data_IF_753071805719
#
_entry.id   IF_753071805719
#
_cell.length_a   1.000
_cell.length_b   1.000
_cell.length_c   1.000
_cell.angle_alpha   90.00
_cell.angle_beta   90.00
_cell.angle_gamma   90.00
#
_symmetry.space_group_name_H-M   'P 1'
#
loop_
_entity.id
_entity.type
_entity.pdbx_description
1 polymer ?
#
# COMPACT_ATOMS: atom_id res chain seq x y z
N UNK A 1 30.37 21.61 1.97
CA UNK A 1 30.60 20.49 2.26
C UNK A 1 29.44 19.49 1.80
N UNK A 2 29.82 18.79 0.61
CA UNK A 2 29.19 17.76 -0.19
C UNK A 2 28.68 16.71 0.32
N UNK A 3 27.61 16.40 0.42
CA UNK A 3 26.55 15.30 1.67
C UNK A 3 25.86 14.73 0.41
N UNK A 4 26.00 13.90 -0.24
CA UNK A 4 24.89 12.70 -0.43
C UNK A 4 23.80 12.76 -0.93
N UNK A 5 23.55 13.63 -2.32
CA UNK A 5 22.21 13.49 -2.86
C UNK A 5 22.15 12.04 -3.46
N UNK A 6 22.13 11.07 -2.84
CA UNK A 6 21.35 9.70 -2.96
C UNK A 6 20.37 9.75 -2.37
N UNK A 7 19.06 10.47 -3.23
CA UNK A 7 17.63 10.08 -3.01
C UNK A 7 17.24 9.55 -2.81
N UNK A 8 16.47 8.97 -1.34
CA UNK A 8 15.97 7.30 -1.66
C UNK A 8 14.96 6.83 -2.53
N UNK A 9 15.53 6.52 -3.30
CA UNK A 9 14.47 5.87 -4.51
C UNK A 9 13.41 4.92 -4.03
N UNK A 10 12.26 5.02 -4.00
CA UNK A 10 11.79 4.00 -3.17
C UNK A 10 10.07 3.83 -3.62
N UNK A 11 9.39 2.78 -3.33
CA UNK A 11 8.04 3.03 -3.47
C UNK A 11 7.38 2.59 -2.28
N UNK A 12 6.54 3.59 -2.46
CA UNK A 12 5.56 4.24 -1.37
C UNK A 12 4.20 3.19 -1.73
N UNK A 13 3.40 1.94 -0.95
CA UNK A 13 2.58 1.26 -0.79
C UNK A 13 1.12 2.21 -0.11
N UNK A 14 -0.01 2.36 -0.42
CA UNK A 14 -0.97 2.51 0.30
C UNK A 14 -2.15 1.55 -0.27
N UNK A 15 -2.92 0.93 0.91
CA UNK A 15 -3.93 -0.02 0.58
C UNK A 15 -5.31 1.09 0.79
N UNK A 16 -5.97 1.33 0.49
CA UNK A 16 -6.89 2.07 0.69
C UNK A 16 -8.85 1.49 0.48
N UNK A 17 -8.93 1.60 1.40
CA UNK A 17 -10.87 1.17 0.95
C UNK A 17 -11.53 2.10 0.21
N UNK A 18 -11.85 1.67 -1.10
CA UNK A 18 -12.75 2.88 -1.47
C UNK A 18 -14.53 2.46 -0.97
N UNK A 19 -15.07 1.06 -0.78
CA UNK A 19 -16.11 0.83 0.00
C UNK A 19 -16.03 -0.17 0.18
N UNK A 20 -17.02 -0.68 0.98
CA UNK A 20 -17.41 -1.79 2.63
C UNK A 20 -17.12 -3.20 1.86
N UNK A 21 -16.73 -2.91 0.80
CA UNK A 21 -16.35 -4.62 -0.16
C UNK A 21 -15.06 -4.64 -1.11
N UNK A 22 -14.30 -3.50 -0.90
CA UNK A 22 -13.43 -2.97 -2.16
C UNK A 22 -11.96 -2.42 -1.80
N UNK A 23 -11.11 -3.06 -1.47
CA UNK A 23 -9.81 -2.54 -1.08
C UNK A 23 -9.01 -2.52 -2.40
N UNK A 24 -8.08 -1.24 -2.60
CA UNK A 24 -6.89 -0.95 -3.48
C UNK A 24 -6.17 -0.84 -2.77
N UNK A 25 -4.95 -1.09 -3.61
CA UNK A 25 -3.28 -1.13 -3.51
C UNK A 25 -2.80 -0.04 -4.71
N UNK A 26 -2.71 1.00 -3.58
CA UNK A 26 -2.05 2.22 -4.97
C UNK A 26 -0.66 1.76 -4.69
N UNK A 27 0.13 2.46 -5.20
CA UNK A 27 1.45 2.42 -5.19
C UNK A 27 2.11 3.80 -6.31
N UNK A 28 3.18 4.14 -5.48
CA UNK A 28 4.00 5.00 -6.24
C UNK A 28 5.51 5.04 -6.13
N UNK A 29 6.29 5.49 -7.22
CA UNK A 29 7.60 4.61 -7.12
C UNK A 29 8.02 6.86 -6.96
N UNK A 30 9.21 6.74 -5.96
CA UNK A 30 9.66 8.04 -5.72
C UNK A 30 11.03 8.10 -5.13
N UNK A 31 11.35 9.38 -5.68
CA UNK A 31 12.96 9.66 -5.21
C UNK A 31 13.24 10.68 -4.05
N UNK A 32 14.01 10.67 -3.26
CA UNK A 32 14.37 11.52 -1.76
C UNK A 32 13.33 12.55 -1.29
N UNK A 33 12.99 13.93 -1.78
CA UNK A 33 11.77 14.47 -0.38
C UNK A 33 10.25 14.19 -1.10
N UNK A 34 10.50 13.97 -2.33
CA UNK A 34 8.98 13.60 -3.04
C UNK A 34 8.77 11.85 -2.24
N UNK A 35 9.45 11.25 -1.57
CA UNK A 35 9.22 9.92 -0.82
C UNK A 35 8.91 10.53 0.49
N UNK A 36 9.05 11.63 1.15
CA UNK A 36 8.75 11.87 2.19
C UNK A 36 7.13 12.12 2.15
N UNK A 37 6.85 13.16 1.24
CA UNK A 37 5.52 13.42 0.92
C UNK A 37 5.19 12.64 0.68
N UNK A 38 5.59 11.66 -0.26
CA UNK A 38 4.19 10.55 -0.93
C UNK A 38 4.19 9.57 0.42
N UNK A 39 4.73 9.15 1.55
CA UNK A 39 4.51 8.20 2.49
C UNK A 39 3.64 9.36 3.57
N UNK A 40 3.88 10.48 3.47
CA UNK A 40 2.91 11.32 4.55
C UNK A 40 1.74 11.62 4.16
N UNK A 41 1.54 11.72 2.64
CA UNK A 41 0.03 11.58 1.91
C UNK A 41 -0.20 10.62 2.05
N UNK A 42 0.34 9.06 2.02
CA UNK A 42 -0.17 7.59 2.29
C UNK A 42 -0.96 7.42 3.73
N UNK A 43 0.09 7.65 4.31
CA UNK A 43 -0.20 7.95 5.81
C UNK A 43 -1.42 8.80 6.34
N UNK A 44 -1.84 9.97 5.89
CA UNK A 44 -2.72 11.05 6.25
C UNK A 44 -3.80 10.54 5.40
N UNK A 45 -3.74 10.20 4.36
CA UNK A 45 -5.09 9.56 3.73
C UNK A 45 -6.67 9.10 4.38
N UNK A 46 -7.52 10.10 4.11
CA UNK A 46 -8.40 9.99 5.19
C UNK A 46 -9.26 8.06 5.02
N UNK A 47 -8.56 7.52 3.27
CA UNK A 47 -9.29 6.08 3.20
C UNK A 47 -7.97 5.30 3.47
N UNK A 48 -6.80 5.64 3.47
CA UNK A 48 -5.63 4.74 3.84
C UNK A 48 -5.73 3.96 4.86
N UNK A 49 -5.89 2.42 5.16
CA UNK A 49 -5.87 1.49 5.64
C UNK A 49 -4.24 1.21 6.20
N UNK A 50 -3.64 1.14 5.66
CA UNK A 50 -2.29 0.58 5.69
C UNK A 50 -1.51 1.16 4.80
N UNK A 51 -0.58 2.00 4.97
CA UNK A 51 0.88 2.09 4.22
C UNK A 51 1.69 1.15 4.46
N UNK A 52 3.08 1.46 3.00
CA UNK A 52 3.95 0.75 3.33
C UNK A 52 5.64 1.12 2.79
N UNK A 53 6.45 1.63 2.92
CA UNK A 53 7.33 1.72 1.42
C UNK A 53 8.50 0.66 1.88
N UNK A 54 8.57 -0.07 0.22
CA UNK A 54 9.11 -0.79 -0.38
C UNK A 54 10.90 0.19 -0.66
N UNK A 55 11.52 -0.67 -0.72
CA UNK A 55 13.22 0.01 -1.67
C UNK A 55 12.60 -0.70 -3.27
N UNK A 56 13.55 -0.55 -4.01
CA UNK A 56 13.73 -0.37 -5.36
C UNK A 56 13.07 -2.26 -5.78
N UNK A 57 13.99 -3.13 -4.52
CA UNK A 57 13.91 -4.98 -5.11
C UNK A 57 12.87 -5.18 -4.22
N UNK A 58 11.81 -4.51 -3.67
CA UNK A 58 10.76 -4.85 -2.84
C UNK A 58 10.98 -5.01 -1.93
N UNK A 59 12.04 -4.90 -1.38
CA UNK A 59 12.33 -5.14 0.31
C UNK A 59 11.15 -4.38 1.39
N UNK A 60 10.57 -4.60 2.44
CA UNK A 60 9.97 -3.83 3.38
C UNK A 60 10.93 -2.77 4.04
N UNK A 61 10.84 -1.73 4.29
CA UNK A 61 11.42 -0.97 4.67
C UNK A 61 10.84 -0.27 6.40
N UNK A 62 9.36 0.27 6.13
CA UNK A 62 8.84 0.95 6.82
C UNK A 62 7.48 0.79 6.38
N UNK A 63 6.49 1.00 7.35
CA UNK A 63 4.61 0.99 7.64
C UNK A 63 4.18 0.94 8.73
N UNK A 64 2.64 1.22 8.40
CA UNK A 64 1.77 0.96 9.53
C UNK A 64 0.87 1.41 9.42
N UNK A 65 -0.46 1.62 10.14
CA UNK A 65 -2.21 2.18 10.09
C UNK A 65 -1.84 3.27 9.52
N UNK A 66 -2.77 3.56 8.58
CA UNK A 66 -3.04 5.00 8.35
C UNK A 66 -4.40 5.47 8.89
N UNK A 67 -5.09 6.70 7.96
CA UNK A 67 -5.97 7.28 9.02
C UNK A 67 -7.60 6.65 8.61
N UNK A 68 -7.57 5.52 7.48
CA UNK A 68 -8.78 5.11 7.46
C UNK A 68 -8.84 3.60 8.04
N UNK A 69 -7.64 3.24 8.68
CA UNK A 69 -7.62 2.11 9.83
C UNK A 69 -9.00 1.84 10.78
N UNK A 70 -9.29 3.22 11.48
CA UNK A 70 -10.53 3.30 12.11
C UNK A 70 -11.73 2.91 11.71
N UNK A 71 -12.10 2.66 10.33
CA UNK A 71 -13.00 2.56 9.72
C UNK A 71 -12.96 0.63 9.50
N UNK A 72 -12.02 0.22 9.48
CA UNK A 72 -11.95 -1.50 9.55
C UNK A 72 -11.90 -2.17 10.64
N UNK A 73 -12.15 -3.18 10.68
CA UNK A 73 -12.01 -4.34 11.81
C UNK A 73 -11.01 -4.28 12.05
N UNK A 74 -10.38 -4.90 13.36
CA UNK A 74 -8.99 -4.49 13.65
C UNK A 74 -8.67 -5.99 13.61
N UNK A 75 -9.07 -7.28 13.21
CA UNK A 75 -8.98 -8.19 12.86
C UNK A 75 -8.36 -8.38 11.35
N UNK A 76 -9.29 -7.81 10.51
CA UNK A 76 -9.05 -7.29 9.17
C UNK A 76 -7.74 -6.99 8.88
N UNK A 77 -7.47 -5.52 9.64
CA UNK A 77 -5.89 -5.21 9.95
C UNK A 77 -4.93 -5.97 9.94
N UNK A 78 -4.88 -6.58 11.11
CA UNK A 78 -3.92 -7.64 11.75
C UNK A 78 -3.92 -8.60 10.32
N UNK A 79 -4.71 -9.51 9.76
CA UNK A 79 -4.14 -10.12 8.63
C UNK A 79 -3.54 -9.27 7.41
N UNK A 80 -4.53 -8.31 6.96
CA UNK A 80 -3.33 -7.46 6.03
C UNK A 80 -2.15 -7.10 6.15
N UNK A 81 -1.80 -6.74 7.80
CA UNK A 81 -0.62 -6.50 8.00
C UNK A 81 0.49 -7.41 8.54
N UNK A 82 -0.07 -8.89 8.36
CA UNK A 82 0.53 -10.25 7.73
C UNK A 82 0.64 -10.41 6.76
N UNK A 83 -0.22 -10.36 5.63
CA UNK A 83 -0.58 -10.46 4.15
C UNK A 83 0.07 -9.44 3.10
N UNK A 84 0.62 -8.52 4.02
CA UNK A 84 0.77 -7.49 2.93
C UNK A 84 1.99 -7.73 1.76
N UNK A 85 3.20 -8.42 2.57
CA UNK A 85 4.39 -8.45 1.99
C UNK A 85 4.19 -9.38 0.97
N UNK A 86 3.53 -10.40 1.37
CA UNK A 86 3.07 -11.85 0.10
C UNK A 86 2.12 -11.61 -0.34
N UNK A 87 0.86 -10.37 -0.27
CA UNK A 87 0.00 -10.45 -1.33
C UNK A 87 0.48 -10.49 -2.75
N UNK A 88 -0.49 -11.09 -3.75
CA UNK A 88 -0.33 -11.16 -4.76
C UNK A 88 0.14 -10.03 -5.75
N UNK A 89 -1.46 -9.20 -5.19
CA UNK A 89 -1.54 -7.60 -5.89
C UNK A 89 -0.73 -6.72 -5.61
N UNK A 90 0.02 -6.95 -4.29
CA UNK A 90 0.98 -6.06 -3.65
C UNK A 90 2.50 -6.45 -4.78
N UNK A 91 2.78 -7.37 -4.61
CA UNK A 91 4.09 -8.11 -5.61
C UNK A 91 3.93 -7.59 -6.73
N UNK A 92 2.80 -7.33 -7.91
CA UNK A 92 2.08 -6.98 -8.90
C UNK A 92 2.95 -5.48 -9.07
N UNK A 93 1.85 -4.82 -8.23
CA UNK A 93 2.35 -3.48 -7.81
C UNK A 93 3.75 -2.94 -7.79
N UNK A 94 4.41 -3.61 -6.73
CA UNK A 94 6.01 -3.68 -6.52
C UNK A 94 6.72 -4.08 -7.80
N UNK A 95 6.42 -4.73 -8.68
CA UNK A 95 6.97 -5.18 -9.84
C UNK A 95 6.90 -4.51 -11.05
N UNK A 96 5.87 -4.11 -11.16
CA UNK A 96 5.17 -3.12 -12.35
C UNK A 96 6.22 -1.94 -11.90
N UNK A 97 6.09 -0.83 -10.55
CA UNK A 97 6.94 0.46 -10.12
C UNK A 97 8.76 -0.37 -10.41
N UNK A 98 9.39 -1.47 -9.95
CA UNK A 98 10.37 -1.71 -10.60
C UNK A 98 10.70 -1.28 -11.59
N UNK A 99 10.08 -2.25 -12.77
CA UNK A 99 10.34 -1.75 -14.47
C UNK A 99 10.32 -0.90 -14.98
N UNK A 100 9.96 0.24 -14.34
CA UNK A 100 9.32 1.93 -14.45
C UNK A 100 8.58 1.81 -15.87
N UNK A 101 7.50 0.91 -15.78
CA UNK A 101 6.49 0.67 -17.24
C UNK A 101 5.61 1.85 -16.67
N UNK A 102 5.19 2.21 -14.90
CA UNK A 102 4.47 3.41 -14.91
C UNK A 102 5.24 4.20 -13.19
N UNK A 103 5.43 5.51 -12.98
CA UNK A 103 5.66 6.22 -11.82
C UNK A 103 4.60 6.05 -11.20
N UNK A 104 3.53 5.02 -11.56
CA UNK A 104 2.02 5.07 -10.71
C UNK A 104 1.43 4.04 -10.78
N UNK A 105 0.78 3.30 -10.43
CA UNK A 105 -0.37 2.08 -10.09
C UNK A 105 -1.50 1.58 -9.48
N UNK A 106 -2.40 1.52 -9.61
CA UNK A 106 -3.24 1.64 -8.60
C UNK A 106 -4.13 -0.16 -8.92
N UNK A 107 -3.83 -0.99 -8.35
CA UNK A 107 -4.95 -2.76 -8.44
C UNK A 107 -5.87 -2.90 -7.70
N UNK A 108 -7.17 -3.57 -7.83
CA UNK A 108 -8.27 -3.99 -6.70
C UNK A 108 -7.13 -4.80 -5.78
N UNK A 109 -7.37 -4.73 -4.67
CA UNK A 109 -6.37 -5.69 -3.66
C UNK A 109 -7.30 -7.12 -4.02
N UNK A 110 -6.66 -7.77 -4.16
CA UNK A 110 -7.62 -9.44 -4.25
C UNK A 110 -6.52 -10.11 -3.24
N UNK A 111 -7.75 -10.30 -1.77
CA UNK A 111 -7.08 -10.99 -0.59
C UNK A 111 -8.84 -11.63 -0.27
N UNK A 112 -8.60 -12.95 0.44
CA UNK A 112 -9.95 -13.67 1.09
C UNK A 112 -9.98 -13.48 2.47
N UNK A 113 -10.26 -12.13 2.88
CA UNK A 113 -10.29 -11.53 4.42
C UNK A 113 -11.58 -11.08 4.26
N UNK A 114 -11.70 -10.25 3.46
CA UNK A 114 -12.83 -9.28 3.77
C UNK A 114 -13.47 -8.59 2.04
N UNK A 115 -14.79 -8.48 1.68
CA UNK A 115 -15.86 -8.20 3.30
C UNK A 115 -16.27 -9.99 3.47
N UNK A 116 -16.44 -10.39 4.42
CA UNK A 116 -16.72 -12.19 4.88
C UNK A 116 -17.95 -12.92 3.37
N UNK A 117 -17.35 -13.58 2.61
CA UNK A 117 -18.33 -14.19 1.83
C UNK A 117 -19.84 -14.27 2.05
N UNK A 118 -20.40 -14.14 3.26
CA UNK A 118 -21.86 -14.36 4.32
C UNK A 118 -22.40 -12.82 3.84
N UNK A 119 -21.48 -11.24 2.97
CA UNK A 119 -21.70 -10.52 2.66
C UNK A 119 -22.10 -10.16 1.27
N UNK A 120 -21.64 -11.46 0.31
CA UNK A 120 -22.28 -11.63 -1.13
C UNK A 120 -23.31 -12.67 -0.90
N UNK A 121 -24.25 -12.18 -0.52
CA UNK A 121 -25.63 -12.45 -0.07
C UNK A 121 -26.16 -12.50 -1.44
N UNK A 122 -26.07 -13.05 -2.54
CA UNK A 122 -27.16 -13.83 -3.21
C UNK A 122 -27.32 -15.03 -3.94
N UNK A 123 -27.92 -15.56 -2.85
CA UNK A 123 -29.54 -16.67 -3.48
C UNK A 123 -29.73 -17.37 -2.20
#
# INVERSE_FOLDING_TARGET
>A
MFGLFGGKDVNVIAVIFERRDLYQVGGQRVKGKAADKARDGAKGHARTVIWAVFNQQGSYQEGGRGAGAINVPPDVIKRLERELQTNRTVQEVLKALETKQTDKLAKPLVWGGYPPSQMHGIN
#
